data_IF_238710474612
#
_entry.id   IF_238710474612
#
_cell.length_a   1.000
_cell.length_b   1.000
_cell.length_c   1.000
_cell.angle_alpha   90.00
_cell.angle_beta   90.00
_cell.angle_gamma   90.00
#
_symmetry.space_group_name_H-M   'P 1'
#
loop_
_entity.id
_entity.type
_entity.pdbx_description
1 polymer ?
#
# COMPACT_ATOMS: atom_id res chain seq x y z
N UNK A 1 27.22 -18.17 -60.54
CA UNK A 1 27.32 -17.42 -59.79
C UNK A 1 25.87 -16.85 -60.19
N UNK A 2 24.86 -17.63 -58.60
CA UNK A 2 23.94 -17.79 -58.26
C UNK A 2 23.40 -16.89 -57.50
N UNK A 3 22.09 -15.75 -57.33
CA UNK A 3 21.92 -14.84 -56.66
C UNK A 3 20.83 -15.42 -55.47
N UNK A 4 20.61 -16.78 -55.73
CA UNK A 4 19.97 -17.20 -54.38
C UNK A 4 20.35 -17.76 -52.92
N UNK A 5 21.17 -16.66 -52.53
CA UNK A 5 22.15 -17.40 -51.35
C UNK A 5 22.15 -15.86 -50.34
N UNK A 6 21.49 -14.95 -51.14
CA UNK A 6 22.03 -13.64 -49.92
C UNK A 6 20.10 -13.60 -49.33
N UNK A 7 18.98 -14.40 -49.69
CA UNK A 7 17.45 -13.97 -49.15
C UNK A 7 17.19 -14.84 -47.98
N UNK A 8 18.07 -15.69 -47.30
CA UNK A 8 17.99 -16.30 -46.05
C UNK A 8 17.91 -15.81 -44.82
N UNK A 9 18.91 -14.73 -45.35
CA UNK A 9 19.47 -14.30 -43.89
C UNK A 9 18.63 -13.07 -43.23
N UNK A 10 18.10 -12.55 -43.61
CA UNK A 10 16.98 -11.70 -43.21
C UNK A 10 15.83 -12.26 -42.52
N UNK A 11 15.24 -13.23 -42.36
CA UNK A 11 14.32 -13.47 -41.88
C UNK A 11 14.06 -13.94 -39.91
N UNK A 12 15.57 -14.53 -39.32
CA UNK A 12 16.31 -14.67 -38.20
C UNK A 12 16.25 -13.34 -37.15
N UNK A 13 15.78 -12.39 -37.22
CA UNK A 13 15.93 -10.87 -36.20
C UNK A 13 14.48 -10.81 -35.88
N UNK A 14 13.67 -11.14 -35.91
CA UNK A 14 12.20 -10.62 -35.82
C UNK A 14 11.63 -11.62 -34.19
N UNK A 15 12.30 -12.25 -33.66
CA UNK A 15 11.60 -12.68 -32.59
C UNK A 15 12.14 -12.27 -31.23
N UNK A 16 11.98 -11.33 -31.21
CA UNK A 16 12.44 -10.30 -29.47
C UNK A 16 11.09 -10.81 -29.38
N UNK A 17 11.33 -11.18 -28.58
CA UNK A 17 9.89 -11.76 -27.48
C UNK A 17 9.68 -10.85 -26.63
N UNK A 18 8.59 -9.46 -27.19
CA UNK A 18 8.35 -8.90 -26.12
C UNK A 18 7.74 -9.47 -24.78
N UNK A 19 8.66 -10.11 -23.94
CA UNK A 19 8.21 -10.25 -22.60
C UNK A 19 7.40 -8.86 -22.61
N UNK A 20 5.90 -8.86 -22.48
CA UNK A 20 5.49 -8.26 -21.20
C UNK A 20 5.50 -8.62 -20.29
N UNK A 21 6.97 -7.44 -19.54
CA UNK A 21 6.66 -7.51 -17.85
C UNK A 21 5.46 -6.96 -17.50
N UNK A 22 4.57 -8.36 -16.63
CA UNK A 22 3.96 -8.46 -15.92
C UNK A 22 4.22 -7.42 -15.08
N UNK A 23 3.56 -6.07 -14.42
CA UNK A 23 4.15 -5.28 -13.83
C UNK A 23 3.67 -5.88 -12.19
N UNK A 24 4.10 -6.86 -11.07
CA UNK A 24 3.28 -7.24 -10.52
C UNK A 24 2.66 -6.56 -9.48
N UNK A 25 2.00 -6.67 -9.07
CA UNK A 25 0.92 -5.84 -8.02
C UNK A 25 0.84 -6.04 -6.74
N UNK A 26 1.40 -5.38 -6.01
CA UNK A 26 1.77 -4.97 -4.33
C UNK A 26 1.31 -4.27 -3.66
N UNK A 27 1.10 -4.60 -2.75
CA UNK A 27 0.41 -3.15 -1.71
C UNK A 27 1.01 -3.51 -0.09
N UNK A 28 1.67 -2.21 0.08
CA UNK A 28 2.72 -1.65 0.66
C UNK A 28 2.41 -0.97 1.33
N UNK A 29 3.19 -1.18 2.98
CA UNK A 29 3.13 -0.10 4.11
C UNK A 29 3.93 0.72 3.83
N UNK A 30 3.34 2.00 4.21
CA UNK A 30 4.32 2.98 3.93
C UNK A 30 4.21 3.75 5.16
N UNK A 31 5.38 4.40 5.75
CA UNK A 31 5.78 5.65 6.53
C UNK A 31 6.34 6.65 5.70
N UNK A 32 6.09 8.24 6.28
CA UNK A 32 7.25 9.37 5.86
C UNK A 32 8.61 8.47 5.89
N UNK A 33 9.69 8.93 4.97
CA UNK A 33 10.72 8.83 4.74
C UNK A 33 11.48 9.14 6.08
N UNK A 34 11.46 9.84 6.91
CA UNK A 34 11.73 10.36 8.28
C UNK A 34 11.56 9.62 9.43
N UNK A 35 10.43 8.48 8.70
CA UNK A 35 9.62 7.87 10.14
C UNK A 35 11.20 6.66 10.95
N UNK A 36 11.08 6.89 11.87
CA UNK A 36 11.47 6.12 13.10
C UNK A 36 11.03 4.66 12.68
N UNK A 37 9.65 4.34 12.35
CA UNK A 37 8.96 2.85 12.71
C UNK A 37 9.92 2.34 11.31
N UNK A 38 9.81 0.86 11.74
CA UNK A 38 10.46 -0.16 11.21
C UNK A 38 9.23 -1.43 11.36
N UNK A 39 9.36 -2.34 12.35
CA UNK A 39 8.77 -3.04 12.63
C UNK A 39 7.26 -3.02 13.07
N UNK A 40 6.47 -3.33 12.23
CA UNK A 40 5.47 -3.57 12.31
C UNK A 40 4.63 -4.75 11.80
N UNK A 41 4.17 -5.64 13.05
CA UNK A 41 3.39 -7.24 12.53
C UNK A 41 1.90 -6.85 12.10
N UNK A 42 2.01 -8.18 11.81
CA UNK A 42 0.28 -8.01 11.32
C UNK A 42 -0.56 -7.81 12.04
N UNK A 43 -0.56 -8.36 13.20
CA UNK A 43 -1.64 -8.14 13.99
C UNK A 43 -1.48 -6.77 14.77
N UNK A 44 -0.57 -6.28 15.07
CA UNK A 44 0.06 -4.58 15.38
C UNK A 44 -1.35 -3.87 14.32
N UNK A 45 -0.38 -3.83 13.34
CA UNK A 45 -1.71 -3.36 12.19
C UNK A 45 -2.69 -3.20 11.95
N UNK A 46 -3.73 -4.58 12.19
CA UNK A 46 -4.96 -4.63 12.37
C UNK A 46 -5.51 -3.98 13.35
N UNK A 47 -4.29 -4.54 15.16
CA UNK A 47 -5.13 -3.46 16.27
C UNK A 47 -5.04 -1.91 15.55
N UNK A 48 -3.93 -1.42 14.95
CA UNK A 48 -4.05 0.58 14.54
C UNK A 48 -5.24 0.54 14.19
N UNK A 49 -5.52 -0.19 12.76
CA UNK A 49 -6.72 -0.15 11.77
C UNK A 49 -8.47 0.02 12.74
N UNK A 50 -7.97 -1.06 14.10
CA UNK A 50 -9.40 -1.19 14.57
C UNK A 50 -9.61 -0.41 15.85
N UNK A 51 -8.56 0.26 15.95
CA UNK A 51 -8.60 1.55 17.17
C UNK A 51 -8.22 0.64 18.50
N UNK A 52 -7.26 -0.03 18.34
CA UNK A 52 -6.65 -0.48 19.67
C UNK A 52 -5.30 0.62 19.57
N UNK A 53 -4.74 0.85 20.58
CA UNK A 53 -3.49 0.95 21.03
C UNK A 53 -2.16 0.83 20.60
N UNK A 54 -1.64 1.45 19.58
CA UNK A 54 -0.44 0.52 19.76
C UNK A 54 0.95 1.38 19.68
N UNK A 55 1.96 1.48 20.71
CA UNK A 55 2.91 2.59 20.94
C UNK A 55 4.37 2.12 19.67
N UNK A 56 5.19 2.94 19.99
CA UNK A 56 6.38 3.12 19.77
C UNK A 56 7.11 3.94 19.88
N UNK A 57 8.44 3.98 20.82
CA UNK A 57 8.95 5.12 21.73
C UNK A 57 7.85 5.99 22.02
N UNK A 58 7.01 5.22 23.21
CA UNK A 58 6.41 6.41 23.90
C UNK A 58 5.35 7.27 22.89
N UNK A 59 5.16 6.82 21.38
CA UNK A 59 4.21 8.03 20.58
C UNK A 59 3.19 6.77 20.31
N UNK A 60 1.64 7.40 20.19
CA UNK A 60 0.80 5.94 19.44
C UNK A 60 0.74 6.02 17.93
N UNK A 61 1.55 5.00 17.83
CA UNK A 61 1.23 4.78 16.16
C UNK A 61 -0.40 4.70 15.55
N UNK A 62 -0.51 5.71 14.45
CA UNK A 62 -1.44 5.83 13.71
C UNK A 62 -1.58 5.43 12.20
N UNK A 63 -3.20 4.69 12.09
CA UNK A 63 -3.05 3.86 10.69
C UNK A 63 -4.11 5.39 9.96
N UNK A 64 -3.79 5.54 8.82
CA UNK A 64 -4.40 6.81 8.10
C UNK A 64 -5.01 5.43 6.84
N UNK A 65 -6.12 5.73 6.54
CA UNK A 65 -6.95 5.02 5.31
C UNK A 65 -6.60 5.85 3.79
N UNK A 66 -6.25 4.47 3.17
CA UNK A 66 -6.32 5.55 2.06
C UNK A 66 -7.30 4.72 0.89
N UNK A 67 -8.58 5.68 0.87
CA UNK A 67 -9.69 5.32 0.00
C UNK A 67 -9.78 6.13 -1.28
N UNK A 68 -8.88 6.77 -1.84
CA UNK A 68 -8.94 6.83 -3.26
C UNK A 68 -9.24 5.83 -4.26
N UNK A 69 -8.78 4.34 -4.15
CA UNK A 69 -8.55 3.48 -4.81
C UNK A 69 -9.64 2.39 -4.29
N UNK A 70 -10.86 1.87 -5.23
CA UNK A 70 -11.37 0.75 -4.86
C UNK A 70 -10.75 -1.06 -5.04
N UNK A 71 -10.08 -0.85 -5.20
CA UNK A 71 -9.11 -2.08 -5.36
C UNK A 71 -8.56 -2.26 -4.56
N UNK A 72 -7.53 -0.91 -4.02
CA UNK A 72 -6.91 -1.02 -2.95
C UNK A 72 -7.46 -0.83 -1.44
N UNK A 73 -8.53 -0.72 -1.43
CA UNK A 73 -9.53 -0.55 -0.26
C UNK A 73 -10.36 -2.06 0.21
N UNK A 74 -10.57 -2.88 -1.07
CA UNK A 74 -10.77 -4.13 -1.40
C UNK A 74 -9.55 -4.94 -0.27
N UNK A 75 -8.96 -4.77 -1.14
CA UNK A 75 -7.39 -5.71 -0.88
C UNK A 75 -7.06 -4.83 1.01
N UNK A 76 -6.87 -3.66 1.38
CA UNK A 76 -6.92 -3.56 2.73
C UNK A 76 -8.00 -4.21 4.00
N UNK A 77 -8.95 -4.49 3.25
CA UNK A 77 -10.11 -4.93 3.85
C UNK A 77 -9.40 -6.29 3.80
N UNK A 78 -9.50 -7.03 3.09
CA UNK A 78 -8.86 -8.43 3.20
C UNK A 78 -7.65 -8.89 4.07
N UNK A 79 -6.77 -7.75 3.93
CA UNK A 79 -5.34 -8.43 4.35
C UNK A 79 -4.85 -7.92 5.02
N UNK A 80 -5.37 -6.78 6.01
CA UNK A 80 -5.09 -5.81 7.19
C UNK A 80 -6.17 -6.42 8.37
N UNK A 81 -7.49 -5.71 8.14
CA UNK A 81 -8.31 -5.80 9.28
C UNK A 81 -9.27 -7.34 8.74
N UNK A 82 -9.01 -7.82 7.96
CA UNK A 82 -10.09 -9.01 7.73
C UNK A 82 -11.64 -9.25 8.23
N UNK A 83 -12.06 -8.01 7.66
CA UNK A 83 -13.61 -7.93 7.59
C UNK A 83 -14.07 -7.65 6.54
N UNK A 84 -15.32 -7.78 6.87
CA UNK A 84 -16.36 -6.64 5.32
C UNK A 84 -16.30 -5.10 5.63
N UNK A 85 -16.29 -4.80 4.56
CA UNK A 85 -16.58 -3.24 4.59
C UNK A 85 -17.72 -2.52 5.60
N UNK A 86 -19.13 -3.49 5.27
CA UNK A 86 -20.31 -3.34 6.51
C UNK A 86 -19.82 -3.26 7.26
N UNK A 87 -18.77 -4.70 8.32
CA UNK A 87 -18.16 -4.93 9.68
C UNK A 87 -17.68 -3.50 9.94
N UNK A 88 -16.64 -3.40 9.19
CA UNK A 88 -15.48 -2.37 9.39
C UNK A 88 -15.99 -1.23 10.17
N UNK A 89 -16.89 -0.31 9.28
CA UNK A 89 -17.71 0.57 9.04
C UNK A 89 -18.56 0.74 10.59
N UNK A 90 -19.06 -0.14 10.56
CA UNK A 90 -19.83 -0.23 11.75
C UNK A 90 -18.84 -0.20 13.27
N UNK A 91 -17.67 -0.76 12.74
CA UNK A 91 -17.05 -1.09 14.42
C UNK A 91 -16.20 0.56 13.84
N UNK A 92 -15.65 1.41 13.27
CA UNK A 92 -15.26 2.58 12.83
C UNK A 92 -16.34 3.46 13.68
N UNK A 93 -17.38 3.48 13.31
CA UNK A 93 -18.64 4.49 13.88
C UNK A 93 -18.81 4.08 15.69
N UNK A 94 -18.24 3.01 16.28
CA UNK A 94 -18.63 2.57 17.29
C UNK A 94 -17.97 3.56 18.00
N UNK A 95 -16.14 3.42 17.96
CA UNK A 95 -15.36 3.57 18.56
C UNK A 95 -15.34 4.80 18.79
N UNK A 96 -16.00 6.41 18.38
CA UNK A 96 -15.99 7.60 19.39
C UNK A 96 -17.01 7.29 20.18
N UNK A 97 -18.33 6.71 19.94
CA UNK A 97 -19.31 6.49 20.38
C UNK A 97 -19.15 5.95 22.14
N UNK A 98 -18.53 4.35 21.97
CA UNK A 98 -18.23 3.68 23.25
C UNK A 98 -17.33 3.81 23.60
N UNK A 99 -16.02 4.08 22.82
CA UNK A 99 -14.75 3.97 23.51
C UNK A 99 -13.80 5.77 23.59
N UNK A 100 -14.33 6.62 23.00
CA UNK A 100 -13.76 7.59 22.44
C UNK A 100 -13.06 7.54 22.29
N UNK A 101 -12.60 7.06 21.47
CA UNK A 101 -11.45 6.59 20.64
C UNK A 101 -11.39 7.24 19.35
N UNK A 102 -11.00 8.17 18.73
CA UNK A 102 -11.15 8.83 17.29
C UNK A 102 -11.04 7.83 16.37
N UNK A 103 -11.77 7.82 15.05
CA UNK A 103 -11.51 6.65 13.95
C UNK A 103 -10.88 7.19 13.50
N UNK A 104 -9.55 6.42 12.48
CA UNK A 104 -8.88 6.31 11.59
C UNK A 104 -8.76 7.41 10.45
N UNK A 105 -7.85 8.27 10.40
CA UNK A 105 -8.38 9.21 9.65
C UNK A 105 -8.69 8.74 7.98
N UNK A 106 -9.25 9.08 7.13
CA UNK A 106 -9.34 9.20 5.79
C UNK A 106 -9.41 10.09 4.49
N UNK A 107 -8.45 9.60 3.69
CA UNK A 107 -8.01 10.37 2.57
C UNK A 107 -8.57 9.64 1.30
N UNK A 108 -8.53 9.96 0.19
CA UNK A 108 -9.12 9.95 -0.75
C UNK A 108 -8.40 10.50 -2.04
N UNK A 109 -7.91 11.71 -1.36
CA UNK A 109 -6.63 12.32 -2.37
C UNK A 109 -4.93 11.58 -2.01
N UNK A 110 -4.08 11.52 -2.93
CA UNK A 110 -2.92 11.10 -2.74
C UNK A 110 -1.92 12.21 -2.11
N UNK A 111 -2.14 13.13 -2.38
CA UNK A 111 -1.62 14.47 -2.42
C UNK A 111 -2.26 14.84 -0.81
N UNK A 112 -2.93 14.84 -0.33
CA UNK A 112 -3.54 15.25 1.25
C UNK A 112 -3.04 14.37 1.82
N UNK A 113 -3.45 12.50 1.51
CA UNK A 113 -2.80 11.57 2.08
C UNK A 113 -1.11 12.01 2.97
N UNK A 114 -0.40 11.87 1.71
CA UNK A 114 1.13 12.20 1.67
C UNK A 114 1.19 13.34 2.59
N UNK A 115 1.00 14.31 2.46
CA UNK A 115 1.02 15.23 3.35
C UNK A 115 0.62 15.16 4.97
N UNK A 116 -0.57 14.18 5.03
CA UNK A 116 -0.65 13.96 6.84
C UNK A 116 0.42 12.51 7.09
N UNK A 117 0.95 12.29 5.92
CA UNK A 117 1.80 11.08 6.51
C UNK A 117 3.12 11.73 7.05
N UNK A 118 3.46 12.71 6.13
CA UNK A 118 4.32 13.71 6.19
C UNK A 118 4.57 14.82 7.71
N UNK A 119 3.41 15.06 7.89
CA UNK A 119 3.08 15.60 9.10
C UNK A 119 3.35 14.87 10.72
N UNK A 120 3.36 13.69 10.81
CA UNK A 120 3.24 12.64 11.79
C UNK A 120 4.59 11.65 11.36
N UNK A 121 5.39 11.76 11.85
CA UNK A 121 6.15 10.26 11.50
C UNK A 121 5.85 8.89 12.36
N UNK A 122 5.26 8.54 12.96
CA UNK A 122 4.28 7.71 13.61
C UNK A 122 3.12 7.19 12.79
N UNK A 123 2.71 7.82 11.84
CA UNK A 123 1.46 7.17 10.69
C UNK A 123 2.52 6.64 9.88
N UNK A 124 1.34 5.93 9.65
CA UNK A 124 1.71 4.67 8.49
C UNK A 124 -0.04 4.44 7.21
N UNK A 125 0.22 4.55 6.29
CA UNK A 125 -0.51 3.95 5.46
C UNK A 125 -0.35 2.99 4.37
N UNK A 126 -0.96 2.89 3.46
CA UNK A 126 -1.13 1.99 2.39
C UNK A 126 -0.99 2.43 1.28
N UNK A 127 -0.43 1.84 0.71
CA UNK A 127 -0.45 2.13 -1.46
C UNK A 127 0.37 1.51 -2.31
N UNK A 128 0.45 1.30 -3.44
CA UNK A 128 0.78 0.14 -4.39
C UNK A 128 1.78 0.63 -4.36
N UNK A 129 2.81 -0.41 -4.60
CA UNK A 129 4.26 -0.44 -4.48
C UNK A 129 5.05 0.70 -5.52
N UNK A 130 4.02 0.35 -6.76
CA UNK A 130 4.57 1.59 -7.76
C UNK A 130 4.30 3.23 -7.73
N UNK A 131 3.85 3.21 -6.40
CA UNK A 131 3.37 4.24 -6.38
C UNK A 131 4.50 4.88 -5.24
N UNK A 132 4.47 3.98 -4.32
CA UNK A 132 5.51 4.30 -3.44
C UNK A 132 7.12 3.89 -3.92
N UNK A 133 7.08 3.69 -4.81
CA UNK A 133 8.60 3.59 -5.81
C UNK A 133 9.00 5.05 -6.57
N UNK A 134 7.98 5.84 -6.95
CA UNK A 134 8.07 6.98 -7.41
C UNK A 134 7.80 8.28 -6.51
N UNK A 135 7.47 7.83 -4.99
CA UNK A 135 7.75 8.86 -4.02
C UNK A 135 8.89 8.87 -3.39
N UNK A 136 9.91 10.36 -3.04
CA UNK A 136 10.98 10.14 -2.46
C UNK A 136 10.08 10.42 -0.62
N UNK A 137 8.88 10.81 -0.63
CA UNK A 137 8.42 11.51 0.73
C UNK A 137 7.84 10.15 1.75
N UNK A 138 8.17 8.81 1.16
CA UNK A 138 7.68 7.80 1.77
C UNK A 138 8.91 6.23 1.98
N UNK A 139 9.06 5.92 2.96
CA UNK A 139 9.55 4.79 2.86
C UNK A 139 8.67 3.66 2.85
N UNK A 140 8.87 2.45 1.99
CA UNK A 140 8.17 0.71 2.60
C UNK A 140 8.62 0.15 3.91
N UNK A 141 7.96 0.20 4.47
CA UNK A 141 8.26 -1.26 5.37
C UNK A 141 8.24 -2.87 5.59
N UNK A 142 6.85 -3.17 4.63
CA UNK A 142 6.51 -4.11 4.16
C UNK A 142 5.01 -4.29 3.03
N UNK A 143 5.56 -5.56 2.34
CA UNK A 143 4.53 -5.70 1.67
C UNK A 143 3.17 -6.56 2.63
N UNK A 144 1.66 -5.96 2.35
CA UNK A 144 0.85 -6.41 2.44
C UNK A 144 -0.09 -7.37 1.91
N UNK A 145 0.62 -7.12 0.63
CA UNK A 145 -0.52 -8.20 -0.37
C UNK A 145 0.56 -8.21 -1.75
N UNK A 146 0.33 -9.73 -2.64
CA UNK A 146 1.08 -9.63 -3.44
C UNK A 146 0.13 -10.59 -4.50
N UNK A 147 -0.20 -10.29 -5.77
CA UNK A 147 -0.96 -10.80 -6.67
C UNK A 147 0.45 -11.48 -7.13
N UNK A 148 -0.09 -13.23 -6.93
CA UNK A 148 0.56 -14.38 -7.75
C UNK A 148 0.00 -14.29 -9.06
#
# INVERSE_FOLDING_TARGET
MSPARALLICCLAAALCTQAVVAERQVVLVAAATSPLHDLDSLELRKIYLGFPVRRDDRMVKGLRNTGDDDLNRIFLQSVVAMSEKSYMRRLLSLPLRQGIPRPSEYDEPEHLLNALSGNPYSVTYMWKHAADRSTDVKTLKVLWQQD
#
